data_IF_901596386557
#
_entry.id   IF_901596386557
#
_cell.length_a   1.000
_cell.length_b   1.000
_cell.length_c   1.000
_cell.angle_alpha   90.00
_cell.angle_beta   90.00
_cell.angle_gamma   90.00
#
_symmetry.space_group_name_H-M   'P 1'
#
loop_
_entity.id
_entity.type
_entity.pdbx_description
1 polymer ?
#
# COMPACT_ATOMS: atom_id res chain seq x y z
N UNK A 1 20.42 -3.11 2.51
CA UNK A 1 20.68 -1.78 1.67
C UNK A 1 19.24 -1.09 1.24
N UNK A 2 18.97 0.17 1.08
CA UNK A 2 18.48 0.54 0.06
C UNK A 2 18.43 0.17 -1.43
N UNK A 3 17.51 0.06 -1.93
CA UNK A 3 17.64 -0.39 -3.35
C UNK A 3 18.81 0.16 -4.34
N UNK A 4 19.59 -0.60 -5.42
CA UNK A 4 19.98 0.29 -6.31
C UNK A 4 18.96 1.36 -7.11
N UNK A 5 19.40 2.29 -6.96
CA UNK A 5 18.98 3.45 -7.34
C UNK A 5 18.57 3.18 -9.05
N UNK A 6 17.37 3.67 -9.71
CA UNK A 6 17.14 2.98 -10.71
C UNK A 6 18.10 3.59 -12.20
N UNK A 7 18.73 4.82 -11.43
CA UNK A 7 19.71 5.55 -12.32
C UNK A 7 21.28 4.82 -12.01
N UNK A 8 21.18 3.60 -11.87
CA UNK A 8 22.37 2.72 -11.74
C UNK A 8 22.25 1.34 -12.03
N UNK A 9 21.54 1.52 -12.70
CA UNK A 9 20.41 -0.02 -13.54
C UNK A 9 21.08 0.85 -15.56
N UNK A 10 21.06 1.89 -15.60
CA UNK A 10 21.74 2.56 -17.03
C UNK A 10 23.13 3.35 -16.37
N UNK A 11 24.31 2.20 -17.69
CA UNK A 11 25.37 2.76 -17.66
C UNK A 11 25.70 4.43 -17.85
N UNK A 12 24.33 4.98 -17.72
CA UNK A 12 24.03 6.32 -18.40
C UNK A 12 24.21 7.15 -16.78
N UNK A 13 24.15 8.49 -17.19
CA UNK A 13 24.19 9.26 -15.95
C UNK A 13 22.87 10.30 -15.88
N UNK A 14 22.02 10.25 -15.14
CA UNK A 14 20.58 10.86 -14.88
C UNK A 14 21.02 12.36 -14.33
N UNK A 15 20.66 13.23 -14.66
CA UNK A 15 20.42 14.31 -14.05
C UNK A 15 19.99 14.16 -12.51
N UNK A 16 20.58 14.96 -11.53
CA UNK A 16 20.13 15.28 -9.69
C UNK A 16 19.40 16.41 -9.77
N UNK A 17 18.08 16.89 -10.36
CA UNK A 17 17.60 18.09 -9.80
C UNK A 17 16.20 17.84 -9.95
N UNK A 18 15.99 18.88 -8.42
CA UNK A 18 14.59 18.99 -8.19
C UNK A 18 13.75 19.39 -9.19
N UNK A 19 12.31 19.08 -9.31
CA UNK A 19 11.18 19.91 -10.44
C UNK A 19 10.11 20.29 -9.50
N UNK A 20 9.75 21.75 -9.43
CA UNK A 20 8.50 21.99 -8.69
C UNK A 20 7.22 22.19 -9.62
N UNK A 21 6.36 21.22 -8.98
CA UNK A 21 4.89 21.19 -10.00
C UNK A 21 4.15 22.58 -9.43
N UNK A 22 3.25 23.05 -9.98
CA UNK A 22 2.25 23.63 -9.36
C UNK A 22 1.09 22.83 -9.13
N UNK A 23 0.07 22.94 -8.46
CA UNK A 23 -1.01 22.13 -8.12
C UNK A 23 -2.06 23.70 -8.04
N UNK A 24 -3.42 23.07 -9.11
CA UNK A 24 -3.76 24.24 -9.48
C UNK A 24 -5.21 23.20 -9.68
N UNK A 25 -6.48 24.08 -9.70
CA UNK A 25 -8.23 23.28 -10.01
C UNK A 25 -8.31 21.86 -10.38
N UNK A 26 -7.60 21.27 -9.30
CA UNK A 26 -7.19 19.98 -9.57
C UNK A 26 -6.48 19.08 -10.42
N UNK A 27 -5.37 19.87 -10.70
CA UNK A 27 -4.33 19.40 -11.48
C UNK A 27 -2.99 19.64 -10.83
N UNK A 28 -2.43 18.77 -11.55
CA UNK A 28 -0.69 19.19 -11.55
C UNK A 28 0.10 19.51 -12.54
N UNK A 29 0.64 20.62 -12.50
CA UNK A 29 1.08 21.38 -13.40
C UNK A 29 2.17 20.46 -13.80
N UNK A 30 2.90 19.76 -14.69
CA UNK A 30 4.31 19.00 -14.98
C UNK A 30 5.03 19.89 -15.45
N UNK A 31 4.43 20.96 -16.61
CA UNK A 31 4.68 21.66 -17.50
C UNK A 31 3.60 22.71 -17.95
N UNK A 32 4.25 23.84 -18.85
CA UNK A 32 2.85 24.98 -19.03
C UNK A 32 1.94 23.31 -20.28
N UNK A 33 2.33 22.86 -20.79
CA UNK A 33 1.64 21.98 -21.77
C UNK A 33 1.04 20.83 -21.00
N UNK A 34 1.59 19.82 -20.24
CA UNK A 34 1.52 18.78 -19.45
C UNK A 34 0.95 18.76 -17.94
N UNK A 35 -0.68 18.55 -18.13
CA UNK A 35 -1.31 18.93 -16.72
C UNK A 35 -1.21 17.22 -16.13
N UNK A 36 -0.71 16.58 -14.92
CA UNK A 36 -0.91 15.25 -14.66
C UNK A 36 -2.37 15.59 -13.70
N UNK A 37 -3.07 14.15 -13.08
CA UNK A 37 -4.22 14.02 -12.52
C UNK A 37 -3.86 14.70 -11.11
N UNK A 38 -4.73 15.00 -10.65
CA UNK A 38 -4.26 15.27 -8.99
C UNK A 38 -5.46 14.12 -8.49
N UNK A 39 -4.41 13.12 -7.70
CA UNK A 39 -5.05 11.51 -6.80
C UNK A 39 -3.86 11.69 -5.91
N UNK A 40 -4.74 12.45 -5.03
CA UNK A 40 -3.80 12.62 -3.54
C UNK A 40 -3.49 11.37 -2.82
N UNK A 41 -2.30 11.18 -2.09
CA UNK A 41 -2.33 10.19 -1.37
C UNK A 41 -1.42 10.42 -0.22
N UNK A 42 -1.35 9.35 0.85
CA UNK A 42 -0.28 9.19 1.89
C UNK A 42 0.53 8.33 1.55
N UNK A 43 1.86 8.40 1.85
CA UNK A 43 2.84 7.75 1.35
C UNK A 43 3.46 7.14 2.82
N UNK A 44 3.36 7.56 3.49
CA UNK A 44 3.77 7.29 5.13
C UNK A 44 2.22 7.01 6.00
N UNK A 45 1.99 5.80 6.59
CA UNK A 45 1.14 5.83 7.27
C UNK A 45 1.23 4.42 8.34
N UNK A 46 1.47 4.64 9.62
CA UNK A 46 2.03 3.51 10.64
C UNK A 46 1.83 3.31 11.92
N UNK A 47 1.71 2.85 12.26
CA UNK A 47 2.05 2.40 14.10
C UNK A 47 3.21 2.10 14.69
N UNK A 48 3.45 2.18 15.65
CA UNK A 48 5.04 2.03 16.15
C UNK A 48 5.73 0.44 15.75
N UNK A 49 6.06 0.58 15.34
CA UNK A 49 6.85 -1.23 15.10
C UNK A 49 6.93 -2.08 16.06
N UNK A 50 6.42 -3.80 15.42
CA UNK A 50 7.29 -4.86 16.68
C UNK A 50 8.31 -4.75 16.91
N UNK A 51 8.58 -4.69 18.25
CA UNK A 51 10.24 -4.01 19.04
C UNK A 51 10.78 -5.26 18.54
N UNK A 52 10.67 -6.48 18.40
CA UNK A 52 11.77 -7.42 18.51
C UNK A 52 12.19 -7.50 16.31
N UNK A 53 11.10 -7.29 15.94
CA UNK A 53 10.95 -7.31 13.97
C UNK A 53 11.68 -6.50 13.37
N UNK A 54 11.08 -5.53 13.96
CA UNK A 54 11.14 -4.15 12.90
C UNK A 54 11.77 -3.02 13.64
N UNK A 55 12.54 -2.75 14.79
CA UNK A 55 12.96 -1.65 15.47
C UNK A 55 14.10 -0.57 14.71
N UNK A 56 14.02 -0.71 13.41
CA UNK A 56 14.77 -0.11 12.49
C UNK A 56 13.56 1.05 11.94
N UNK A 57 13.92 2.80 12.80
CA UNK A 57 13.22 3.37 12.39
C UNK A 57 12.03 3.47 11.12
N UNK A 58 10.92 3.56 11.91
CA UNK A 58 9.16 3.35 11.06
C UNK A 58 8.91 4.23 9.98
N UNK A 59 9.83 5.94 9.65
CA UNK A 59 9.79 6.82 9.05
C UNK A 59 9.72 6.51 7.57
N UNK A 60 10.97 5.39 7.24
CA UNK A 60 11.43 5.00 6.04
C UNK A 60 11.53 3.95 5.09
N UNK A 61 11.03 2.66 6.32
CA UNK A 61 10.89 1.29 5.89
C UNK A 61 9.79 0.88 6.09
N UNK A 62 8.77 0.76 5.38
CA UNK A 62 7.95 -0.12 5.07
C UNK A 62 8.02 -1.34 6.06
N UNK A 63 6.69 -1.99 6.73
CA UNK A 63 6.46 -3.12 7.47
C UNK A 63 5.22 -3.56 7.52
N UNK A 64 5.28 -4.89 8.99
CA UNK A 64 4.06 -5.33 9.45
C UNK A 64 3.01 -3.86 10.05
N UNK A 65 3.62 -3.28 10.95
CA UNK A 65 3.24 -1.71 10.80
C UNK A 65 2.72 -0.79 9.80
N UNK A 66 3.00 -1.23 8.86
CA UNK A 66 2.60 -0.15 7.72
C UNK A 66 4.06 0.88 7.35
N UNK A 67 4.15 2.21 7.78
CA UNK A 67 5.20 2.95 7.36
C UNK A 67 5.33 3.32 6.11
N UNK A 68 6.68 3.45 5.46
CA UNK A 68 6.31 4.25 4.09
C UNK A 68 5.93 2.99 3.03
N UNK A 69 4.94 3.29 3.00
CA UNK A 69 4.04 2.14 1.83
C UNK A 69 4.04 2.47 0.68
N UNK A 70 3.89 3.57 0.43
CA UNK A 70 3.71 4.12 -0.98
C UNK A 70 2.44 3.88 -1.52
N UNK A 71 1.45 3.37 -1.37
CA UNK A 71 0.72 2.70 -1.81
C UNK A 71 -0.71 3.95 -2.65
N UNK A 72 -0.85 4.18 -3.66
CA UNK A 72 -1.21 4.84 -4.28
C UNK A 72 -3.44 4.67 -3.90
N UNK A 73 -3.28 3.62 -3.00
CA UNK A 73 -4.68 3.07 -2.49
C UNK A 73 -5.04 3.71 -1.37
N UNK A 74 -3.91 4.10 -0.75
CA UNK A 74 -3.74 5.15 0.76
C UNK A 74 -4.10 6.44 0.51
N UNK A 75 -5.66 6.74 0.02
CA UNK A 75 -6.22 8.02 -0.46
C UNK A 75 -7.45 8.09 -0.04
N UNK A 76 -8.31 9.43 -0.33
CA UNK A 76 -9.51 9.68 0.19
C UNK A 76 -10.68 8.42 -0.04
N UNK A 77 -11.75 8.33 1.06
CA UNK A 77 -12.40 7.10 0.98
C UNK A 77 -11.48 5.51 1.07
N UNK A 78 -10.40 5.62 1.36
CA UNK A 78 -10.10 4.18 1.90
C UNK A 78 -10.03 4.52 3.90
N UNK A 79 -9.86 3.48 3.73
CA UNK A 79 -9.75 2.48 5.30
C UNK A 79 -8.44 1.72 5.51
N UNK A 80 -7.48 2.34 6.09
CA UNK A 80 -5.79 0.80 6.31
C UNK A 80 -6.55 0.56 7.96
N UNK A 81 -6.46 -0.74 7.70
CA UNK A 81 -6.34 -1.61 9.04
C UNK A 81 -4.64 -1.70 9.42
N UNK A 82 -4.51 -1.19 10.50
CA UNK A 82 -3.11 -1.59 10.95
C UNK A 82 -2.90 -2.25 12.20
N UNK A 83 -2.00 -3.57 12.11
CA UNK A 83 -1.65 -4.43 13.41
C UNK A 83 -0.99 -3.62 14.17
N UNK A 84 -1.96 -3.84 15.69
CA UNK A 84 -1.68 -2.87 17.14
C UNK A 84 -0.74 -3.42 17.65
N UNK A 85 1.01 -2.71 17.78
CA UNK A 85 1.92 -4.07 18.78
C UNK A 85 2.44 -2.99 20.03
N UNK A 86 1.65 -2.15 20.57
CA UNK A 86 1.82 -1.55 21.87
C UNK A 86 0.73 -0.46 22.32
N UNK A 87 0.25 -0.28 23.17
CA UNK A 87 -0.36 0.62 23.98
C UNK A 87 -0.69 1.48 23.18
N UNK A 88 -1.96 2.03 23.03
CA UNK A 88 -2.36 3.49 22.55
C UNK A 88 -1.39 3.43 21.00
N UNK A 89 -1.54 2.28 20.15
CA UNK A 89 -0.75 1.88 19.16
C UNK A 89 0.28 3.06 18.36
N UNK A 90 0.33 4.19 19.04
CA UNK A 90 1.62 5.28 18.26
C UNK A 90 1.51 5.82 17.02
N UNK A 91 -0.05 5.74 16.35
CA UNK A 91 -0.25 6.35 15.12
C UNK A 91 0.49 7.12 14.81
N UNK A 92 1.03 7.68 13.12
CA UNK A 92 2.07 8.34 12.46
C UNK A 92 1.36 8.61 11.04
N UNK A 93 1.74 10.17 10.63
CA UNK A 93 1.54 10.28 9.35
C UNK A 93 1.82 10.91 8.31
N UNK A 94 2.43 11.37 7.30
CA UNK A 94 2.95 12.23 6.63
C UNK A 94 3.36 11.85 5.07
N UNK A 95 4.27 12.40 4.41
CA UNK A 95 4.44 12.25 3.05
C UNK A 95 3.53 12.43 1.90
N UNK A 96 2.45 13.30 2.16
CA UNK A 96 1.36 13.96 1.21
C UNK A 96 2.25 13.69 -0.37
N UNK A 97 1.56 13.03 -1.29
CA UNK A 97 2.00 12.93 -2.84
C UNK A 97 0.56 13.88 -3.04
N UNK A 98 0.95 14.50 -4.07
CA UNK A 98 -0.26 15.34 -4.90
C UNK A 98 -1.02 14.40 -5.98
N UNK A 99 0.42 13.26 -6.96
CA UNK A 99 -0.05 12.03 -7.77
C UNK A 99 1.42 11.02 -8.00
N UNK A 100 1.22 9.77 -7.38
CA UNK A 100 2.41 8.87 -7.62
C UNK A 100 1.80 7.63 -8.75
N UNK A 101 3.30 7.50 -9.57
CA UNK A 101 2.82 5.95 -10.32
C UNK A 101 3.54 4.35 -9.61
N UNK A 102 2.45 3.33 -9.73
CA UNK A 102 2.96 2.61 -9.20
C UNK A 102 4.26 2.26 -9.77
N UNK A 103 5.03 1.79 -8.17
CA UNK A 103 6.73 1.61 -8.26
C UNK A 103 7.37 2.91 -7.44
N UNK A 104 7.16 4.14 -7.79
CA UNK A 104 7.83 5.18 -7.49
C UNK A 104 9.15 4.92 -8.02
N UNK A 105 9.27 5.10 -9.05
CA UNK A 105 10.17 4.47 -9.77
C UNK A 105 11.79 5.36 -9.70
N UNK A 106 11.35 6.60 -9.59
CA UNK A 106 12.07 7.99 -9.47
C UNK A 106 12.40 7.94 -7.91
N UNK A 107 12.22 7.35 -7.05
CA UNK A 107 12.34 7.16 -5.70
C UNK A 107 11.48 8.42 -4.63
N UNK A 108 11.06 9.45 -5.60
CA UNK A 108 9.84 10.51 -4.83
C UNK A 108 8.85 10.23 -5.76
N UNK A 109 7.98 11.13 -5.47
CA UNK A 109 6.23 11.37 -6.59
C UNK A 109 6.25 12.84 -6.01
N UNK A 110 5.39 13.06 -6.88
CA UNK A 110 4.98 15.29 -6.60
C UNK A 110 4.26 15.65 -4.87
N UNK A 111 5.59 15.18 -4.00
CA UNK A 111 5.56 15.74 -2.74
C UNK A 111 4.91 17.00 -2.10
N UNK A 112 4.04 17.11 -1.46
CA UNK A 112 3.33 18.70 -0.93
C UNK A 112 3.00 18.22 0.55
N UNK A 113 2.76 19.30 1.29
CA UNK A 113 2.16 19.83 2.44
C UNK A 113 1.01 19.86 2.09
N UNK A 114 0.36 18.85 3.38
CA UNK A 114 -1.05 18.49 2.90
C UNK A 114 -1.85 18.55 4.63
N UNK A 115 -3.10 18.93 4.48
CA UNK A 115 -3.96 19.33 5.64
C UNK A 115 -4.78 17.85 5.65
N UNK A 116 -4.71 16.95 6.37
CA UNK A 116 -5.23 15.91 6.54
C UNK A 116 -6.21 14.87 7.30
N UNK A 117 -7.42 14.96 6.84
CA UNK A 117 -8.38 14.32 8.19
C UNK A 117 -8.50 13.20 7.98
N UNK A 118 -8.30 12.73 9.27
CA UNK A 118 -8.60 10.71 9.27
C UNK A 118 -9.29 11.12 10.39
N UNK A 119 -10.08 9.94 10.35
CA UNK A 119 -11.05 8.84 11.37
C UNK A 119 -10.51 7.74 11.83
N UNK A 120 -9.90 7.28 13.37
CA UNK A 120 -9.33 6.42 14.03
C UNK A 120 -10.50 5.33 14.57
N UNK A 121 -10.27 4.71 14.50
CA UNK A 121 -11.23 3.31 15.69
C UNK A 121 -10.32 2.13 15.77
N UNK A 122 -10.61 1.62 16.81
CA UNK A 122 -10.50 0.27 17.51
C UNK A 122 -11.49 -0.88 16.40
N UNK A 123 -10.39 -1.79 15.83
CA UNK A 123 -11.41 -2.71 15.00
C UNK A 123 -11.11 -4.42 15.83
N UNK A 124 -12.21 -5.20 15.85
CA UNK A 124 -11.61 -6.61 16.67
C UNK A 124 -11.46 -7.26 14.88
N UNK A 125 -10.24 -7.55 14.69
CA UNK A 125 -9.61 -8.04 13.54
C UNK A 125 -8.12 -8.12 14.00
N UNK A 126 -7.71 -9.35 14.00
CA UNK A 126 -6.08 -9.80 13.81
C UNK A 126 -5.27 -9.94 12.83
N UNK A 127 -4.85 -9.19 12.38
CA UNK A 127 -4.20 -8.72 11.06
C UNK A 127 -2.78 -8.80 11.77
N UNK A 128 -2.04 -9.84 10.74
CA UNK A 128 -0.61 -10.35 10.59
C UNK A 128 0.06 -9.06 9.75
N UNK A 129 -0.65 -8.11 8.65
CA UNK A 129 0.24 -7.37 7.43
C UNK A 129 -1.17 -6.06 7.66
N UNK A 130 -0.76 -4.86 6.95
CA UNK A 130 -1.80 -4.07 6.89
C UNK A 130 -2.62 -4.43 5.89
N UNK A 131 -4.11 -3.74 5.56
CA UNK A 131 -5.23 -4.13 4.98
C UNK A 131 -5.50 -2.50 4.51
N UNK A 132 -5.77 -2.55 3.39
CA UNK A 132 -6.34 -1.43 2.66
C UNK A 132 -7.80 -1.70 2.42
N UNK A 133 -8.76 -1.07 2.17
CA UNK A 133 -10.50 -1.40 2.18
C UNK A 133 -10.88 0.04 1.49
N UNK A 134 -11.21 -0.15 0.53
CA UNK A 134 -11.93 0.68 -0.16
C UNK A 134 -13.60 0.47 -1.09
N UNK A 135 -14.09 1.36 -1.59
CA UNK A 135 -15.81 0.86 -1.80
C UNK A 135 -15.48 -0.72 -2.58
N UNK A 136 -14.88 -0.63 -3.69
CA UNK A 136 -14.52 -1.58 -4.80
C UNK A 136 -13.68 -2.72 -3.98
N UNK A 137 -12.69 -2.92 -3.49
CA UNK A 137 -11.77 -3.44 -3.25
C UNK A 137 -11.25 -3.79 -1.97
N UNK A 138 -10.74 -5.28 -1.46
CA UNK A 138 -10.11 -5.00 -0.35
C UNK A 138 -8.26 -5.64 -0.81
N UNK A 139 -7.26 -5.29 0.30
CA UNK A 139 -5.89 -5.44 -0.37
C UNK A 139 -5.04 -5.61 0.71
N UNK A 140 -4.63 -6.63 0.58
CA UNK A 140 -3.75 -7.21 1.51
C UNK A 140 -1.99 -6.72 1.35
N UNK A 141 -1.16 -6.25 2.24
CA UNK A 141 -0.23 -5.20 1.92
C UNK A 141 1.11 -6.72 2.10
N UNK A 142 2.33 -6.28 1.39
CA UNK A 142 3.63 -6.99 2.29
C UNK A 142 4.50 -6.39 1.72
N UNK A 143 5.21 -6.75 2.51
CA UNK A 143 6.60 -5.92 1.59
C UNK A 143 8.05 -6.63 2.04
N UNK A 144 9.07 -6.24 1.03
CA UNK A 144 10.22 -6.52 0.84
C UNK A 144 11.24 -6.25 2.25
N UNK A 145 12.18 -7.30 2.86
CA UNK A 145 13.15 -6.77 3.52
C UNK A 145 14.37 -7.98 2.95
N UNK A 146 15.05 -7.46 4.10
CA UNK A 146 15.99 -8.11 4.08
C UNK A 146 16.28 -9.87 3.73
N UNK A 147 16.73 -10.36 2.80
CA UNK A 147 16.67 -11.81 2.16
C UNK A 147 15.39 -11.96 1.52
N UNK A 148 13.88 -10.97 1.62
CA UNK A 148 12.59 -11.40 1.04
C UNK A 148 12.63 -10.42 -0.02
N UNK A 149 12.35 -10.77 -1.65
CA UNK A 149 12.13 -10.46 -2.47
C UNK A 149 11.14 -9.59 -2.74
N UNK A 150 10.80 -8.98 -3.82
CA UNK A 150 9.71 -8.83 -4.28
C UNK A 150 8.34 -9.60 -4.76
N UNK A 151 8.64 -10.56 -5.41
CA UNK A 151 8.52 -11.85 -5.70
C UNK A 151 7.85 -12.67 -4.70
N UNK A 152 8.71 -12.92 -3.09
CA UNK A 152 8.20 -13.60 -2.11
C UNK A 152 7.19 -12.34 -1.71
N UNK A 153 7.60 -11.41 -1.51
CA UNK A 153 6.54 -10.25 -0.64
C UNK A 153 5.04 -10.14 -1.40
N UNK A 154 4.76 -10.33 -2.95
CA UNK A 154 3.85 -10.91 -3.79
C UNK A 154 2.94 -11.73 -3.70
N UNK A 155 3.72 -12.74 -3.05
CA UNK A 155 3.28 -14.32 -2.60
C UNK A 155 2.67 -13.97 -1.28
N UNK A 156 3.43 -13.41 -0.69
CA UNK A 156 2.61 -13.11 1.30
C UNK A 156 1.61 -12.15 1.21
N UNK A 157 1.48 -11.24 0.19
CA UNK A 157 0.42 -10.59 0.13
C UNK A 157 -1.35 -11.98 -0.72
N UNK A 158 -0.56 -12.28 -1.61
CA UNK A 158 -1.50 -13.27 -1.37
C UNK A 158 -2.44 -14.25 -0.72
N UNK A 159 -1.23 -14.99 -0.24
CA UNK A 159 -1.87 -15.89 0.92
C UNK A 159 -2.37 -15.05 2.18
N UNK A 160 -1.43 -14.10 2.48
CA UNK A 160 -2.64 -13.22 3.50
C UNK A 160 -4.13 -12.90 2.88
N UNK A 161 -4.04 -12.59 1.78
CA UNK A 161 -5.62 -12.36 0.88
C UNK A 161 -6.67 -13.70 1.23
N UNK A 162 -6.19 -14.78 0.65
CA UNK A 162 -6.71 -16.27 0.79
C UNK A 162 -6.91 -17.01 2.13
N UNK A 163 -6.14 -16.53 2.89
CA UNK A 163 -6.35 -16.94 4.72
C UNK A 163 -7.41 -15.88 4.91
N UNK A 164 -7.51 -15.01 4.81
CA UNK A 164 -8.29 -13.79 5.49
C UNK A 164 -9.54 -14.32 4.66
N UNK A 165 -9.69 -14.63 3.22
CA UNK A 165 -10.95 -15.12 2.65
C UNK A 165 -11.42 -16.42 3.14
N UNK A 166 -10.78 -17.34 3.68
CA UNK A 166 -11.31 -18.84 4.08
C UNK A 166 -11.40 -18.25 5.58
N UNK A 167 -11.03 -17.55 6.44
CA UNK A 167 -11.56 -17.00 7.59
C UNK A 167 -12.93 -16.06 7.87
N UNK A 168 -12.73 -15.29 7.17
CA UNK A 168 -14.25 -14.28 6.78
C UNK A 168 -15.25 -15.24 6.05
N UNK A 169 -15.35 -15.59 4.92
CA UNK A 169 -16.33 -15.96 4.28
C UNK A 169 -16.10 -17.56 4.04
N UNK A 170 -15.69 -18.19 4.63
CA UNK A 170 -15.43 -19.85 5.51
C UNK A 170 -15.29 -20.35 3.66
N UNK A 171 -14.50 -19.93 2.48
CA UNK A 171 -14.16 -20.48 1.55
C UNK A 171 -12.67 -21.10 1.56
N UNK A 172 -12.81 -22.11 1.13
CA UNK A 172 -11.56 -23.24 1.54
C UNK A 172 -10.15 -23.06 1.00
N UNK A 173 -9.38 -22.35 1.86
CA UNK A 173 -8.05 -22.01 1.50
C UNK A 173 -7.46 -22.52 0.06
N UNK A 174 -7.47 -23.53 -0.55
CA UNK A 174 -7.45 -23.84 -1.79
C UNK A 174 -8.33 -23.19 -2.89
N UNK A 175 -9.60 -23.48 -2.55
CA UNK A 175 -10.26 -22.41 -3.47
C UNK A 175 -10.19 -20.92 -3.61
N UNK A 176 -9.85 -20.59 -2.04
CA UNK A 176 -9.36 -18.98 -1.78
C UNK A 176 -7.98 -18.76 -3.08
N UNK A 177 -6.93 -19.62 -2.45
CA UNK A 177 -6.21 -19.58 -3.64
C UNK A 177 -6.15 -19.42 -4.94
N UNK A 178 -7.05 -20.21 -5.22
CA UNK A 178 -7.32 -20.14 -6.38
C UNK A 178 -8.56 -19.16 -7.34
N UNK A 179 -9.11 -18.53 -6.51
CA UNK A 179 -10.13 -17.93 -6.83
C UNK A 179 -8.94 -16.23 -6.90
N UNK A 180 -7.98 -16.27 -5.64
CA UNK A 180 -6.94 -15.00 -5.53
C UNK A 180 -6.09 -15.26 -7.53
N UNK A 181 -5.55 -15.91 -7.73
CA UNK A 181 -4.85 -16.43 -8.50
C UNK A 181 -5.76 -16.17 -10.16
N UNK A 182 -6.96 -16.41 -10.16
CA UNK A 182 -7.65 -16.37 -11.21
C UNK A 182 -8.38 -14.56 -11.45
N UNK A 183 -8.37 -13.70 -10.39
CA UNK A 183 -8.95 -12.62 -10.37
C UNK A 183 -8.26 -11.81 -9.68
N UNK A 184 -7.46 -12.29 -8.83
CA UNK A 184 -6.59 -11.14 -8.16
C UNK A 184 -5.61 -10.11 -9.18
N UNK A 185 -5.68 -8.71 -8.06
CA UNK A 185 -4.83 -7.92 -8.73
C UNK A 185 -3.29 -7.50 -8.14
N UNK A 186 -2.36 -7.20 -8.34
CA UNK A 186 -1.66 -6.93 -7.80
C UNK A 186 -1.19 -5.17 -8.20
N UNK A 187 -1.09 -4.39 -6.74
CA UNK A 187 -0.85 -2.92 -6.35
C UNK A 187 0.93 -3.07 -6.16
N UNK A 188 2.15 -2.43 -6.81
CA UNK A 188 3.13 -2.01 -6.80
C UNK A 188 3.36 -0.21 -5.85
N UNK A 189 3.81 0.04 -4.43
CA UNK A 189 3.26 0.69 -4.13
C UNK A 189 5.01 1.61 -4.89
N UNK A 190 5.87 1.41 -3.49
CA UNK A 190 7.22 1.71 -4.15
C UNK A 190 7.46 0.35 -4.12
N UNK A 191 9.27 0.16 -4.54
CA UNK A 191 9.55 -1.18 -4.89
C UNK A 191 9.69 -1.63 -3.94
N UNK A 192 9.79 -1.52 -2.97
CA UNK A 192 9.76 -2.26 -1.17
C UNK A 192 8.50 -2.84 -1.13
N UNK A 193 6.96 -2.55 -1.63
CA UNK A 193 5.63 -2.14 -1.01
C UNK A 193 4.97 -3.05 -1.83
N UNK A 194 4.38 -4.03 -1.77
CA UNK A 194 3.18 -4.65 -2.56
C UNK A 194 1.74 -5.17 -2.10
N UNK A 195 0.67 -4.45 -2.61
CA UNK A 195 -0.78 -4.93 -2.44
C UNK A 195 -1.68 -5.95 -3.34
N UNK A 196 -1.73 -6.83 -2.72
CA UNK A 196 -2.44 -8.17 -3.57
C UNK A 196 -4.20 -7.71 -3.13
N UNK A 197 -5.47 -7.89 -4.56
CA UNK A 197 -5.72 -6.87 -4.23
C UNK A 197 -7.40 -7.77 -4.99
N UNK A 198 -8.44 -8.13 -4.53
CA UNK A 198 -9.67 -8.52 -4.80
C UNK A 198 -10.93 -7.34 -5.06
N UNK A 199 -11.95 -7.53 -6.06
CA UNK A 199 -13.24 -6.97 -6.05
C UNK A 199 -13.90 -7.61 -4.87
N UNK A 200 -14.62 -6.37 -3.84
CA UNK A 200 -15.58 -7.04 -2.94
C UNK A 200 -16.83 -7.62 -4.13
N UNK A 201 -17.01 -7.27 -4.88
CA UNK A 201 -18.39 -8.08 -4.94
C UNK A 201 -18.34 -9.43 -5.60
N UNK A 202 -17.25 -10.23 -5.66
CA UNK A 202 -16.93 -11.77 -6.00
C UNK A 202 -16.79 -12.27 -4.11
N UNK A 203 -16.46 -11.29 -3.00
CA UNK A 203 -16.72 -11.53 -1.71
C UNK A 203 -18.31 -11.65 -1.70
N UNK A 204 -18.65 -10.45 -1.92
CA UNK A 204 -20.06 -10.57 -1.35
C UNK A 204 -20.96 -11.70 -1.94
N UNK A 205 -20.79 -11.96 -3.42
CA UNK A 205 -21.47 -13.42 -3.81
C UNK A 205 -21.20 -14.70 -2.84
N UNK A 206 -19.97 -14.84 -2.41
CA UNK A 206 -19.79 -15.79 -1.33
C UNK A 206 -20.86 -15.53 -0.02
N UNK A 207 -21.20 -14.63 0.34
CA UNK A 207 -21.92 -14.52 1.53
C UNK A 207 -23.53 -15.09 1.02
N UNK A 208 -23.90 -14.79 -0.32
CA UNK A 208 -25.53 -14.78 -0.64
C UNK A 208 -25.39 -16.36 -0.99
N UNK A 209 -24.75 -17.47 -0.75
CA UNK A 209 -24.78 -18.61 -0.80
C UNK A 209 -25.25 -19.05 -2.32
N UNK A 210 -25.47 -20.15 -2.45
CA UNK A 210 -25.52 -20.39 -4.16
C UNK A 210 -26.87 -19.65 -4.47
N UNK A 211 -26.44 -19.01 -5.98
CA UNK A 211 -27.59 -18.84 -6.60
C UNK A 211 -28.75 -19.88 -6.74
N UNK A 212 -29.72 -19.80 -6.48
CA UNK A 212 -31.33 -20.81 -6.89
C UNK A 212 -31.87 -19.92 -7.99
#
# INVERSE_FOLDING_TARGET
MPGTPILKFLGEKFPREPKICKIKNGQVYFSDELFLPYRPMIGTLGVAPHPEEEAFSSGVLPGRHGGNMDLPDVCPESTVILPVFHEGALLYIGDAHAVQGDGEISGTAVEMPAEVKIKVDLKDESLRWPMIENNDEVMFVSTTRNGVSLENAIRTAFLELALWIEEKFGLNRFDALMLCSQIGKIRIGNLWTVAAKIEKKYLEALKKGPLK
#
